data_IF_066024859749
#
_entry.id   IF_066024859749
#
_cell.length_a   1.000
_cell.length_b   1.000
_cell.length_c   1.000
_cell.angle_alpha   90.00
_cell.angle_beta   90.00
_cell.angle_gamma   90.00
#
_symmetry.space_group_name_H-M   'P 1'
#
loop_
_entity.id
_entity.type
_entity.pdbx_description
1 polymer ?
#
# COMPACT_ATOMS: atom_id res chain seq x y z
N UNK A 1 24.69 121.49 -10.58
CA UNK A 1 25.38 120.62 -11.43
C UNK A 1 24.67 119.77 -12.60
N UNK A 2 24.78 119.10 -13.82
CA UNK A 2 24.85 117.90 -14.46
C UNK A 2 22.86 118.54 -14.41
N UNK A 3 22.47 118.75 -15.97
CA UNK A 3 22.45 117.73 -16.72
C UNK A 3 21.66 116.24 -16.99
N UNK A 4 20.32 116.37 -17.36
CA UNK A 4 20.34 116.04 -18.76
C UNK A 4 20.21 114.94 -19.26
N UNK A 5 19.27 113.94 -19.94
CA UNK A 5 19.93 113.21 -20.79
C UNK A 5 18.51 112.19 -21.57
N UNK A 6 17.89 112.75 -22.64
CA UNK A 6 16.60 111.81 -23.32
C UNK A 6 17.20 110.70 -24.57
N UNK A 7 16.75 110.03 -24.65
CA UNK A 7 16.86 109.01 -26.30
C UNK A 7 17.69 108.01 -26.55
N UNK A 8 17.21 106.75 -26.87
CA UNK A 8 17.42 105.76 -27.95
C UNK A 8 18.98 105.13 -28.46
N UNK A 9 18.32 103.55 -28.21
CA UNK A 9 18.37 102.69 -29.33
C UNK A 9 19.64 101.86 -29.78
N UNK A 10 19.57 100.47 -29.54
CA UNK A 10 20.47 99.51 -30.43
C UNK A 10 21.57 99.17 -30.50
N UNK A 11 22.02 97.64 -30.63
CA UNK A 11 22.86 96.58 -31.47
C UNK A 11 23.36 95.90 -30.72
N UNK A 12 23.41 94.70 -30.77
CA UNK A 12 23.98 93.56 -30.89
C UNK A 12 25.51 92.83 -30.15
N UNK A 13 25.22 91.29 -30.85
CA UNK A 13 26.63 90.83 -30.10
C UNK A 13 26.48 90.00 -28.88
N UNK A 14 26.23 88.91 -28.54
CA UNK A 14 27.79 87.79 -29.21
C UNK A 14 28.85 87.72 -28.83
N UNK A 15 29.63 86.67 -28.26
CA UNK A 15 29.23 85.37 -27.45
C UNK A 15 30.48 85.04 -26.44
N UNK A 16 30.60 83.97 -26.18
CA UNK A 16 29.98 82.72 -25.68
C UNK A 16 30.86 81.87 -24.23
N UNK A 17 30.22 80.71 -23.50
CA UNK A 17 30.75 80.43 -22.68
C UNK A 17 30.27 80.83 -20.65
N UNK A 18 29.92 80.05 -20.29
CA UNK A 18 29.71 78.23 -19.90
C UNK A 18 29.48 78.53 -18.16
N UNK A 19 28.51 77.65 -17.69
CA UNK A 19 28.30 75.97 -17.56
C UNK A 19 27.19 75.61 -17.50
N UNK A 20 27.36 74.23 -17.22
CA UNK A 20 26.06 73.20 -16.51
C UNK A 20 25.53 73.40 -14.67
N UNK A 21 24.74 72.91 -14.47
CA UNK A 21 23.72 72.13 -14.92
C UNK A 21 21.70 72.46 -14.59
N UNK A 22 20.85 71.34 -14.73
CA UNK A 22 19.64 71.25 -13.88
C UNK A 22 18.30 71.73 -14.32
N UNK A 23 17.88 72.23 -15.59
CA UNK A 23 15.99 72.24 -15.23
C UNK A 23 15.69 70.97 -16.61
N UNK A 24 16.18 70.10 -17.35
CA UNK A 24 15.74 69.30 -18.05
C UNK A 24 15.18 68.50 -18.14
N UNK A 25 14.47 68.05 -16.86
CA UNK A 25 14.07 67.01 -16.01
C UNK A 25 12.33 67.34 -15.69
N UNK A 26 11.73 68.66 -15.85
CA UNK A 26 10.57 68.77 -16.10
C UNK A 26 9.58 68.77 -17.21
N UNK A 27 10.15 69.08 -18.58
CA UNK A 27 9.28 69.12 -19.76
C UNK A 27 9.20 67.17 -20.10
N UNK A 28 9.65 66.59 -19.76
CA UNK A 28 9.49 64.76 -20.70
C UNK A 28 8.17 64.01 -19.61
N UNK A 29 8.30 64.42 -18.54
CA UNK A 29 6.94 63.73 -17.84
C UNK A 29 5.58 64.12 -18.01
N UNK A 30 5.34 65.37 -18.08
CA UNK A 30 4.01 66.04 -18.57
C UNK A 30 3.91 65.00 -19.91
N UNK A 31 4.42 64.99 -21.29
CA UNK A 31 4.46 64.45 -22.63
C UNK A 31 4.11 62.66 -22.49
N UNK A 32 4.99 61.88 -21.36
CA UNK A 32 4.65 61.16 -21.03
C UNK A 32 3.26 60.38 -20.52
N UNK A 33 2.97 61.88 -19.67
CA UNK A 33 1.82 60.64 -18.63
C UNK A 33 -0.05 61.06 -19.69
N UNK A 34 0.22 62.06 -20.66
CA UNK A 34 -0.89 62.45 -21.68
C UNK A 34 -0.68 60.75 -22.89
N UNK A 35 0.83 60.85 -23.43
CA UNK A 35 0.65 59.61 -24.13
C UNK A 35 0.25 58.34 -23.85
N UNK A 36 0.23 57.85 -22.47
CA UNK A 36 0.61 57.03 -21.76
C UNK A 36 -1.15 56.91 -21.62
N UNK A 37 -1.51 57.83 -20.94
CA UNK A 37 -3.08 57.75 -21.05
C UNK A 37 -3.85 57.94 -22.38
N UNK A 38 -3.86 58.07 -23.26
CA UNK A 38 -4.10 57.98 -24.67
C UNK A 38 -3.72 56.50 -25.12
N UNK A 39 -2.89 56.21 -24.90
CA UNK A 39 -2.65 54.83 -25.36
C UNK A 39 -3.73 53.62 -24.40
N UNK A 40 -3.17 53.76 -23.24
CA UNK A 40 -4.14 52.89 -22.17
C UNK A 40 -5.65 53.09 -22.55
N UNK A 41 -6.31 54.22 -22.55
CA UNK A 41 -7.61 54.18 -23.24
C UNK A 41 -7.58 53.65 -24.40
N UNK A 42 -6.63 53.96 -25.67
CA UNK A 42 -7.41 53.41 -27.28
C UNK A 42 -6.97 51.95 -26.60
N UNK A 43 -6.10 51.38 -25.81
CA UNK A 43 -6.09 49.79 -25.40
C UNK A 43 -7.00 49.16 -25.33
N UNK A 44 -7.90 49.84 -24.09
CA UNK A 44 -9.14 49.44 -23.31
C UNK A 44 -10.53 49.39 -23.61
N UNK A 45 -10.48 50.74 -24.86
CA UNK A 45 -11.32 50.64 -25.34
C UNK A 45 -11.63 49.65 -26.56
N UNK A 46 -10.49 49.64 -27.12
CA UNK A 46 -10.20 48.55 -28.06
C UNK A 46 -10.29 47.19 -27.69
N UNK A 47 -9.94 46.36 -26.26
CA UNK A 47 -10.33 45.54 -25.27
C UNK A 47 -11.60 45.35 -25.65
N UNK A 48 -12.53 46.72 -25.23
CA UNK A 48 -14.16 46.58 -24.51
C UNK A 48 -14.90 46.66 -26.34
N UNK A 49 -14.02 47.22 -26.91
CA UNK A 49 -14.70 46.86 -28.33
C UNK A 49 -14.72 45.42 -29.22
N UNK A 50 -13.85 44.84 -28.65
CA UNK A 50 -13.38 43.40 -28.83
C UNK A 50 -14.52 42.19 -28.24
N UNK A 51 -14.08 42.08 -26.93
CA UNK A 51 -15.07 41.66 -25.82
C UNK A 51 -16.89 42.04 -26.57
N UNK A 52 -16.93 43.32 -26.60
CA UNK A 52 -18.48 43.61 -27.14
C UNK A 52 -18.75 42.94 -28.88
N UNK A 53 -17.78 43.21 -29.23
CA UNK A 53 -18.21 42.35 -30.83
C UNK A 53 -17.98 40.89 -30.70
N UNK A 54 -17.45 39.92 -29.58
CA UNK A 54 -17.32 38.97 -29.36
C UNK A 54 -18.29 38.75 -28.60
N UNK A 55 -19.29 39.38 -27.44
CA UNK A 55 -20.23 39.24 -27.10
C UNK A 55 -21.70 39.35 -27.59
N UNK A 56 -21.57 40.07 -28.99
CA UNK A 56 -22.84 40.50 -30.04
C UNK A 56 -23.05 39.47 -30.91
N UNK A 57 -21.60 38.50 -31.26
CA UNK A 57 -21.66 37.70 -31.88
C UNK A 57 -21.91 36.20 -31.26
N UNK A 58 -21.87 36.32 -29.75
CA UNK A 58 -22.01 35.10 -28.69
C UNK A 58 -23.51 35.33 -28.79
N UNK A 59 -24.14 36.93 -28.54
CA UNK A 59 -25.60 36.78 -28.53
C UNK A 59 -26.32 36.63 -30.31
N UNK A 60 -25.79 36.79 -30.86
CA UNK A 60 -26.26 36.20 -32.19
C UNK A 60 -25.56 34.74 -32.58
N UNK A 61 -24.98 34.22 -32.29
CA UNK A 61 -24.62 33.07 -32.21
C UNK A 61 -25.93 32.00 -31.43
N UNK A 62 -26.39 32.91 -30.29
CA UNK A 62 -27.54 32.31 -29.41
C UNK A 62 -28.79 32.75 -29.55
N UNK A 63 -28.77 33.15 -30.80
CA UNK A 63 -30.10 34.21 -31.01
C UNK A 63 -31.34 32.90 -31.13
N UNK A 64 -32.58 33.32 -30.59
CA UNK A 64 -33.79 32.51 -30.86
C UNK A 64 -33.65 30.76 -30.55
N UNK A 65 -33.13 30.09 -31.27
CA UNK A 65 -32.38 28.53 -31.31
C UNK A 65 -31.25 28.42 -29.99
N UNK A 66 -30.80 29.55 -29.63
CA UNK A 66 -29.34 29.61 -28.27
C UNK A 66 -29.79 28.77 -27.40
N UNK A 67 -31.16 28.58 -26.94
CA UNK A 67 -31.46 28.02 -25.55
C UNK A 67 -30.91 26.18 -25.97
N UNK A 68 -31.37 25.74 -27.01
CA UNK A 68 -31.71 24.23 -27.86
C UNK A 68 -30.32 24.14 -27.45
N UNK A 69 -28.85 24.76 -28.14
CA UNK A 69 -27.55 24.86 -28.30
C UNK A 69 -26.90 24.36 -26.97
N UNK A 70 -27.43 25.70 -25.75
CA UNK A 70 -26.97 25.83 -23.80
C UNK A 70 -27.37 24.37 -23.93
N UNK A 71 -28.81 23.97 -23.48
CA UNK A 71 -29.68 22.53 -23.89
C UNK A 71 -28.83 20.96 -23.93
N UNK A 72 -28.47 21.47 -25.22
CA UNK A 72 -27.35 20.38 -25.57
C UNK A 72 -26.32 19.99 -24.90
N UNK A 73 -25.63 21.08 -24.63
CA UNK A 73 -24.24 21.38 -24.26
C UNK A 73 -24.08 21.05 -22.20
N UNK A 74 -25.57 21.13 -21.71
CA UNK A 74 -25.75 20.98 -20.64
C UNK A 74 -26.13 19.52 -20.47
N UNK A 75 -26.77 18.58 -21.17
CA UNK A 75 -26.85 17.49 -21.59
C UNK A 75 -25.75 16.67 -21.88
N UNK A 76 -24.78 17.03 -22.59
CA UNK A 76 -23.70 16.88 -22.91
C UNK A 76 -22.61 16.43 -21.78
N UNK A 77 -22.43 17.86 -20.88
CA UNK A 77 -21.17 17.89 -19.47
C UNK A 77 -22.74 17.38 -18.25
N UNK A 78 -23.95 16.37 -18.17
CA UNK A 78 -24.13 15.70 -17.64
C UNK A 78 -24.06 14.36 -18.20
N UNK A 79 -24.00 14.32 -19.37
CA UNK A 79 -23.35 12.69 -19.60
C UNK A 79 -22.23 12.48 -19.68
N UNK A 80 -20.85 13.13 -19.73
CA UNK A 80 -19.58 12.97 -18.92
C UNK A 80 -19.80 13.07 -17.34
N UNK A 81 -20.55 13.83 -16.91
CA UNK A 81 -20.41 13.67 -15.34
C UNK A 81 -20.72 11.80 -14.62
N UNK A 82 -22.09 11.21 -15.86
CA UNK A 82 -22.35 10.40 -15.74
C UNK A 82 -21.32 8.60 -16.08
N UNK A 83 -20.62 9.33 -16.92
CA UNK A 83 -19.27 8.45 -17.35
C UNK A 83 -18.78 8.52 -16.61
N UNK A 84 -17.92 10.01 -16.25
CA UNK A 84 -16.76 9.51 -14.95
C UNK A 84 -17.27 8.93 -14.12
N UNK A 85 -18.20 9.20 -13.13
CA UNK A 85 -19.54 8.70 -12.11
C UNK A 85 -19.23 6.78 -12.00
N UNK A 86 -19.73 6.59 -13.79
CA UNK A 86 -19.63 4.96 -14.26
C UNK A 86 -18.16 4.63 -13.87
N UNK A 87 -17.36 5.69 -14.50
CA UNK A 87 -15.87 5.28 -14.64
C UNK A 87 -14.98 5.27 -13.19
N UNK A 88 -15.57 5.99 -12.16
CA UNK A 88 -15.05 5.83 -10.82
C UNK A 88 -15.38 4.90 -10.35
N UNK A 89 -17.29 4.23 -10.00
CA UNK A 89 -17.86 3.16 -9.93
C UNK A 89 -17.54 1.48 -10.12
N UNK A 90 -16.87 1.61 -11.68
CA UNK A 90 -16.40 0.23 -11.91
C UNK A 90 -14.92 0.23 -11.43
N UNK A 91 -14.06 1.20 -11.37
CA UNK A 91 -13.24 1.29 -10.72
C UNK A 91 -12.69 1.09 -9.21
N UNK A 92 -13.78 1.36 -8.95
CA UNK A 92 -13.99 1.67 -7.12
C UNK A 92 -14.56 -0.32 -6.61
N UNK A 93 -13.50 -0.96 -7.13
CA UNK A 93 -13.25 -2.47 -6.99
C UNK A 93 -13.79 -2.50 -5.47
N UNK A 94 -13.88 -3.85 -4.72
CA UNK A 94 -13.70 -4.37 -3.88
C UNK A 94 -12.26 -4.93 -3.30
N UNK A 95 -11.56 -5.09 -4.31
CA UNK A 95 -9.97 -5.91 -4.76
C UNK A 95 -9.23 -4.79 -3.18
N UNK A 96 -8.87 -4.60 -1.96
CA UNK A 96 -8.09 -3.62 -1.61
C UNK A 96 -6.66 -4.69 -0.78
N UNK A 97 -5.69 -4.14 -1.12
CA UNK A 97 -4.12 -3.88 -0.23
C UNK A 97 -3.95 -2.69 0.82
N UNK A 98 -3.82 -3.37 1.76
CA UNK A 98 -2.90 -2.99 2.94
C UNK A 98 -1.81 -2.92 3.48
N UNK A 99 -0.70 -1.68 3.85
CA UNK A 99 0.13 -2.11 4.31
C UNK A 99 -0.36 -1.62 5.69
N UNK A 100 0.04 -2.60 6.75
CA UNK A 100 -0.04 -2.80 8.14
C UNK A 100 1.25 -2.07 9.14
N UNK A 101 2.61 -2.73 8.69
CA UNK A 101 3.63 -2.15 9.28
C UNK A 101 4.11 -1.41 8.21
N UNK A 102 4.84 -0.55 8.76
CA UNK A 102 5.75 0.78 7.97
C UNK A 102 6.88 0.98 8.52
N UNK A 103 7.84 0.72 9.63
CA UNK A 103 8.45 0.27 10.34
C UNK A 103 9.00 -1.31 10.62
N UNK A 104 10.40 -1.47 10.97
CA UNK A 104 10.60 -2.96 11.07
C UNK A 104 10.71 -3.34 12.91
N UNK A 105 9.45 -4.15 13.10
CA UNK A 105 8.82 -4.44 14.60
C UNK A 105 9.90 -5.63 14.94
N UNK A 106 11.05 -5.50 15.84
CA UNK A 106 11.84 -6.31 16.33
C UNK A 106 10.95 -7.35 17.46
N UNK A 107 10.61 -8.45 17.19
CA UNK A 107 9.53 -9.39 17.76
C UNK A 107 9.63 -9.39 19.16
N UNK A 108 10.74 -9.81 19.68
CA UNK A 108 11.44 -10.61 20.61
C UNK A 108 11.74 -9.30 21.89
N UNK A 109 11.61 -8.18 21.62
CA UNK A 109 11.56 -6.87 22.43
C UNK A 109 10.32 -6.60 23.42
N UNK A 110 9.30 -7.10 22.68
CA UNK A 110 7.83 -6.79 22.77
C UNK A 110 7.39 -7.15 23.90
N UNK A 111 6.80 -6.22 24.85
CA UNK A 111 5.85 -7.39 26.19
C UNK A 111 4.73 -7.77 25.80
N UNK A 112 3.96 -7.56 25.06
CA UNK A 112 2.76 -7.87 24.70
C UNK A 112 2.85 -7.79 22.74
N UNK A 113 1.93 -8.56 22.16
CA UNK A 113 1.75 -8.71 21.10
C UNK A 113 2.03 -7.29 20.20
N UNK A 114 2.17 -7.05 19.25
CA UNK A 114 1.24 -6.04 18.41
C UNK A 114 0.33 -6.43 17.40
N UNK A 115 -0.93 -5.73 17.90
CA UNK A 115 -2.18 -5.38 17.43
C UNK A 115 -2.36 -4.91 16.50
N UNK A 116 -2.78 -5.60 15.29
CA UNK A 116 -3.64 -4.43 14.15
C UNK A 116 -4.98 -5.23 14.03
N UNK A 117 -6.13 -3.84 14.17
CA UNK A 117 -7.63 -4.87 14.66
C UNK A 117 -8.19 -4.98 13.17
N UNK A 118 -9.02 -5.75 13.10
CA UNK A 118 -9.67 -6.27 12.30
C UNK A 118 -10.70 -5.32 11.61
N UNK A 119 -10.90 -3.62 12.12
CA UNK A 119 -11.44 -3.00 11.14
C UNK A 119 -9.88 -1.90 10.24
N UNK A 120 -8.85 -2.43 10.37
CA UNK A 120 -7.88 -1.88 9.95
C UNK A 120 -7.49 -2.30 8.51
N UNK A 121 -8.07 -3.62 8.76
CA UNK A 121 -7.27 -4.90 7.64
C UNK A 121 -8.41 -5.49 6.39
N UNK A 122 -7.85 -5.27 5.42
CA UNK A 122 -9.02 -5.65 4.37
C UNK A 122 -10.13 -6.74 4.39
N UNK A 123 -11.65 -6.35 4.58
CA UNK A 123 -12.31 -7.60 4.50
C UNK A 123 -12.39 -8.32 3.41
N UNK A 124 -12.57 -9.70 3.78
CA UNK A 124 -12.90 -10.24 2.45
C UNK A 124 -13.67 -10.09 1.20
N UNK A 125 -13.30 -9.52 0.23
CA UNK A 125 -14.05 -9.26 -0.79
C UNK A 125 -14.95 -9.87 -1.33
N UNK A 126 -15.02 -10.97 -2.24
CA UNK A 126 -15.61 -12.32 -2.64
C UNK A 126 -15.55 -13.55 -2.16
N UNK A 127 -15.65 -14.63 -2.21
CA UNK A 127 -14.94 -16.02 -2.37
C UNK A 127 -13.97 -16.05 -0.73
N UNK A 128 -12.87 -16.47 -0.86
CA UNK A 128 -12.34 -16.87 0.35
C UNK A 128 -10.44 -16.39 -0.62
N UNK A 129 -10.09 -15.51 -1.26
CA UNK A 129 -8.96 -15.44 -1.68
C UNK A 129 -8.44 -14.21 -0.76
N UNK A 130 -7.37 -14.31 -0.38
CA UNK A 130 -6.19 -13.50 0.46
C UNK A 130 -4.62 -13.11 -0.08
N UNK A 131 -4.22 -12.52 0.41
CA UNK A 131 -2.64 -12.43 -0.13
C UNK A 131 -1.91 -11.72 1.23
N UNK A 132 -0.77 -12.25 1.81
CA UNK A 132 -0.19 -11.25 2.62
C UNK A 132 1.52 -11.22 2.38
N UNK A 133 2.10 -10.18 1.96
CA UNK A 133 3.57 -10.33 2.01
C UNK A 133 4.28 -9.86 3.29
N UNK A 134 5.30 -9.81 3.84
CA UNK A 134 5.90 -9.25 4.62
C UNK A 134 7.37 -9.85 4.58
N UNK A 135 8.40 -8.50 5.03
CA UNK A 135 9.99 -8.84 4.93
C UNK A 135 10.42 -9.49 6.84
N UNK A 136 11.47 -9.99 6.38
CA UNK A 136 11.66 -10.70 7.97
C UNK A 136 13.26 -10.57 7.87
N UNK A 137 13.70 -10.43 8.96
CA UNK A 137 15.08 -10.18 8.71
C UNK A 137 15.68 -11.33 10.34
N UNK A 138 16.30 -12.31 10.15
CA UNK A 138 16.39 -13.41 11.47
C UNK A 138 17.64 -12.88 11.68
N UNK A 139 17.72 -12.16 13.02
CA UNK A 139 19.42 -11.75 13.58
C UNK A 139 19.87 -12.97 14.09
N UNK A 140 19.15 -13.84 14.55
CA UNK A 140 19.86 -15.07 15.14
C UNK A 140 18.74 -16.10 15.41
N UNK A 141 19.21 -17.40 15.41
CA UNK A 141 18.51 -18.44 15.24
C UNK A 141 18.35 -19.36 16.53
N UNK A 142 17.69 -19.28 17.91
CA UNK A 142 17.83 -19.53 18.58
C UNK A 142 17.07 -20.93 18.88
N UNK A 143 17.71 -22.10 19.05
CA UNK A 143 16.84 -23.51 19.26
C UNK A 143 16.26 -23.47 19.96
N UNK A 144 14.86 -24.08 20.40
CA UNK A 144 13.25 -23.57 21.48
C UNK A 144 12.98 -25.29 22.15
N UNK A 145 13.88 -25.99 21.78
CA UNK A 145 13.20 -27.79 22.04
C UNK A 145 12.44 -28.09 21.45
N UNK A 146 11.95 -28.25 20.15
CA UNK A 146 10.76 -28.35 19.85
C UNK A 146 9.32 -27.39 20.27
N UNK A 147 9.60 -26.52 20.93
CA UNK A 147 8.42 -25.57 20.94
C UNK A 147 8.76 -24.46 19.94
N UNK A 148 7.31 -24.00 18.95
CA UNK A 148 7.72 -23.72 17.40
C UNK A 148 7.71 -22.15 18.60
N UNK A 149 8.37 -21.67 17.11
CA UNK A 149 8.56 -19.90 17.97
C UNK A 149 7.43 -18.77 16.96
N UNK A 150 6.25 -18.27 17.62
CA UNK A 150 5.49 -17.71 16.38
C UNK A 150 5.73 -16.41 16.49
N UNK A 151 5.40 -16.24 14.97
CA UNK A 151 5.82 -14.46 13.96
C UNK A 151 4.30 -13.75 13.90
N UNK A 152 3.41 -14.33 13.74
CA UNK A 152 2.18 -13.77 13.60
C UNK A 152 0.67 -15.03 13.25
N UNK A 153 -0.04 -14.32 14.02
CA UNK A 153 -1.44 -14.94 13.33
C UNK A 153 -2.63 -14.05 13.24
N UNK A 154 -3.49 -14.51 12.47
CA UNK A 154 -4.80 -13.56 12.66
C UNK A 154 -6.39 -14.11 13.33
N UNK A 155 -7.05 -13.63 13.81
CA UNK A 155 -7.68 -14.73 14.26
C UNK A 155 -8.67 -13.82 15.53
N UNK A 156 -8.71 -14.22 16.93
CA UNK A 156 -9.53 -13.82 18.26
C UNK A 156 -7.95 -13.55 19.33
N UNK A 157 -8.14 -12.62 20.31
CA UNK A 157 -7.10 -12.41 20.81
C UNK A 157 -7.00 -13.81 21.89
N UNK A 158 -5.51 -14.16 22.03
CA UNK A 158 -4.96 -15.20 23.32
C UNK A 158 -5.96 -17.00 22.76
N UNK A 159 -6.87 -16.79 21.91
CA UNK A 159 -7.04 -17.63 20.55
C UNK A 159 -6.31 -18.61 19.71
N UNK A 160 -6.06 -19.51 19.07
CA UNK A 160 -5.30 -19.90 17.82
C UNK A 160 -6.51 -21.31 17.11
N UNK A 161 -7.37 -21.85 17.84
CA UNK A 161 -8.22 -22.22 17.41
C UNK A 161 -9.46 -21.46 16.30
N UNK A 162 -9.54 -20.42 16.17
CA UNK A 162 -10.29 -19.75 15.30
C UNK A 162 -8.85 -19.04 14.26
N UNK A 163 -7.94 -19.43 14.68
CA UNK A 163 -6.94 -18.25 13.69
C UNK A 163 -6.54 -18.70 12.67
N UNK A 164 -6.50 -17.89 11.20
CA UNK A 164 -6.17 -17.87 9.78
C UNK A 164 -5.97 -16.63 9.04
N UNK A 165 -4.33 -16.71 8.71
CA UNK A 165 -3.66 -17.70 8.65
C UNK A 165 -2.85 -17.76 10.30
N UNK A 166 -1.43 -18.67 10.25
CA UNK A 166 -0.71 -18.32 11.19
C UNK A 166 0.69 -18.83 11.23
N UNK A 167 1.32 -18.03 11.20
CA UNK A 167 3.02 -17.42 10.75
C UNK A 167 3.53 -18.29 11.90
N UNK A 168 5.04 -19.19 11.89
CA UNK A 168 5.84 -19.36 13.04
C UNK A 168 6.94 -20.60 12.19
N UNK A 169 8.01 -19.94 12.95
CA UNK A 169 9.18 -21.17 13.08
C UNK A 169 9.37 -22.38 13.74
N UNK A 170 10.02 -23.10 12.94
CA UNK A 170 10.60 -24.55 13.44
C UNK A 170 11.07 -24.25 14.61
N UNK A 171 11.17 -25.04 16.04
CA UNK A 171 11.66 -24.86 17.26
C UNK A 171 13.45 -25.49 17.08
N UNK A 172 13.76 -26.34 16.41
CA UNK A 172 15.03 -27.06 15.98
C UNK A 172 15.54 -26.56 14.56
N UNK A 173 14.89 -25.61 13.92
CA UNK A 173 15.56 -25.58 12.50
C UNK A 173 15.16 -24.59 12.16
N UNK A 174 15.85 -23.86 11.13
CA UNK A 174 15.27 -22.62 10.46
C UNK A 174 14.43 -22.41 9.43
N UNK A 175 13.34 -23.28 9.66
CA UNK A 175 12.44 -23.36 8.59
C UNK A 175 11.11 -22.61 9.10
N UNK A 176 10.57 -22.34 8.08
CA UNK A 176 9.53 -21.29 8.38
C UNK A 176 7.97 -21.99 7.97
N UNK A 177 7.16 -22.32 8.43
CA UNK A 177 5.91 -22.88 8.39
C UNK A 177 4.72 -22.00 8.32
N UNK A 178 3.78 -21.88 7.08
CA UNK A 178 2.60 -21.23 6.66
C UNK A 178 1.29 -22.35 7.60
N UNK A 179 0.31 -21.85 8.27
CA UNK A 179 -0.30 -22.71 9.17
C UNK A 179 -2.02 -21.95 7.81
N UNK A 180 -2.78 -22.48 7.41
CA UNK A 180 -3.68 -21.94 6.61
C UNK A 180 -5.08 -23.06 6.92
N UNK A 181 -6.11 -22.41 7.12
CA UNK A 181 -7.56 -23.35 8.03
C UNK A 181 -8.05 -23.44 6.93
N UNK A 182 -8.79 -24.67 6.86
CA UNK A 182 -9.60 -25.40 6.37
C UNK A 182 -11.14 -25.78 6.57
N UNK A 183 -12.20 -25.84 5.81
CA UNK A 183 -13.63 -26.03 6.52
C UNK A 183 -13.81 -27.09 5.20
N UNK A 184 -14.72 -27.98 5.58
CA UNK A 184 -15.57 -29.18 4.61
C UNK A 184 -16.12 -29.78 5.71
N UNK A 185 -17.11 -30.05 4.72
CA UNK A 185 -18.43 -31.03 5.45
C UNK A 185 -18.44 -32.53 6.29
N UNK A 186 -17.16 -32.96 5.90
CA UNK A 186 -16.84 -33.97 6.53
C UNK A 186 -15.37 -33.52 7.77
N UNK A 187 -15.07 -32.55 8.10
CA UNK A 187 -14.42 -31.93 9.54
C UNK A 187 -15.25 -31.81 10.86
N UNK A 188 -16.43 -32.65 11.03
CA UNK A 188 -17.20 -32.30 11.61
C UNK A 188 -16.28 -32.62 13.38
N UNK A 189 -16.03 -32.26 13.69
CA UNK A 189 -15.00 -32.52 15.09
C UNK A 189 -15.66 -32.24 16.52
N UNK A 190 -16.29 -33.91 16.66
CA UNK A 190 -17.79 -34.34 17.70
C UNK A 190 -16.59 -33.94 18.91
N UNK A 191 -15.25 -34.12 19.00
CA UNK A 191 -14.09 -33.72 19.85
C UNK A 191 -14.09 -32.35 20.44
N UNK A 192 -15.18 -31.27 21.43
CA UNK A 192 -15.03 -30.69 22.04
C UNK A 192 -13.89 -29.96 23.04
N UNK A 193 -13.30 -31.10 23.28
CA UNK A 193 -11.94 -30.98 24.22
C UNK A 193 -10.60 -30.67 24.13
N UNK A 194 -10.58 -30.77 22.79
CA UNK A 194 -9.09 -30.10 21.97
C UNK A 194 -9.02 -28.37 22.66
N UNK A 195 -8.67 -28.31 23.32
CA UNK A 195 -8.17 -26.93 23.67
C UNK A 195 -6.69 -26.37 22.41
N UNK A 196 -7.22 -25.63 21.30
CA UNK A 196 -6.14 -25.06 20.73
C UNK A 196 -5.44 -24.22 21.29
N UNK A 197 -6.03 -23.37 22.28
CA UNK A 197 -5.18 -22.19 22.50
C UNK A 197 -4.09 -21.44 23.11
N UNK A 198 -3.13 -22.84 23.53
CA UNK A 198 -2.41 -22.98 24.35
C UNK A 198 -1.21 -23.66 23.95
N UNK A 199 -1.17 -24.61 22.58
CA UNK A 199 0.02 -25.45 22.52
C UNK A 199 0.10 -25.73 20.70
N UNK A 200 0.92 -25.01 20.35
CA UNK A 200 0.84 -25.13 18.75
C UNK A 200 1.51 -26.11 18.16
N UNK A 201 2.02 -27.20 18.97
CA UNK A 201 2.59 -28.54 18.50
C UNK A 201 1.54 -28.97 18.17
N UNK A 202 0.55 -29.15 18.62
CA UNK A 202 -0.51 -29.75 18.40
C UNK A 202 -1.35 -29.14 16.99
N UNK A 203 -1.07 -28.03 16.33
CA UNK A 203 -1.24 -28.17 15.37
C UNK A 203 -0.24 -28.35 14.25
N UNK A 204 0.92 -28.10 14.26
CA UNK A 204 2.21 -28.74 13.42
C UNK A 204 1.79 -30.28 13.59
N UNK A 205 1.54 -31.01 15.03
CA UNK A 205 1.15 -32.59 14.34
C UNK A 205 -0.29 -32.81 13.98
N UNK A 206 -1.43 -31.98 14.33
CA UNK A 206 -2.72 -32.55 13.73
C UNK A 206 -3.28 -31.49 12.65
N UNK A 207 -1.95 -31.35 11.31
CA UNK A 207 -1.72 -30.93 10.54
C UNK A 207 -1.97 -31.95 9.53
N UNK A 208 -2.95 -31.69 8.34
CA UNK A 208 -3.31 -32.73 6.85
C UNK A 208 -2.21 -33.18 7.04
N UNK A 209 -1.03 -32.68 7.13
CA UNK A 209 0.12 -33.00 5.99
C UNK A 209 1.42 -33.65 7.06
N UNK A 210 2.14 -33.94 7.71
CA UNK A 210 2.95 -34.33 9.00
C UNK A 210 2.11 -35.61 9.38
N UNK A 211 1.30 -36.05 9.70
CA UNK A 211 0.84 -37.33 10.14
C UNK A 211 0.75 -38.34 9.47
N UNK A 212 1.71 -39.32 9.60
CA UNK A 212 1.36 -40.77 8.79
C UNK A 212 1.13 -41.38 9.66
N UNK A 213 1.18 -41.46 11.23
CA UNK A 213 0.66 -42.72 12.08
C UNK A 213 -0.06 -42.30 12.64
N UNK A 214 -1.32 -41.73 13.04
CA UNK A 214 -2.53 -41.84 14.87
C UNK A 214 -3.81 -43.02 14.18
N UNK A 215 -3.49 -43.54 15.03
CA UNK A 215 -4.73 -44.94 15.01
C UNK A 215 -6.27 -44.15 14.79
N UNK A 216 -6.58 -44.88 14.12
CA UNK A 216 -8.04 -44.68 13.36
C UNK A 216 -9.36 -44.48 15.11
N UNK A 217 -8.91 -44.76 15.65
CA UNK A 217 -10.30 -44.63 17.19
C UNK A 217 -10.67 -43.66 17.15
N UNK A 218 -10.28 -42.43 16.58
CA UNK A 218 -10.88 -40.88 16.57
C UNK A 218 -11.09 -40.15 15.83
N UNK A 219 -12.45 -40.10 15.03
CA UNK A 219 -12.12 -39.01 13.96
C UNK A 219 -11.56 -37.77 13.69
N UNK A 220 -9.81 -37.80 14.03
CA UNK A 220 -9.23 -36.44 13.71
C UNK A 220 -9.45 -35.66 12.93
N UNK A 221 -10.42 -34.67 12.36
CA UNK A 221 -10.64 -34.29 11.46
C UNK A 221 -9.24 -32.77 11.39
N UNK A 222 -8.98 -32.60 10.76
CA UNK A 222 -7.51 -32.34 10.28
C UNK A 222 -8.00 -31.26 9.87
N UNK A 223 -8.10 -29.67 10.27
CA UNK A 223 -8.46 -28.24 10.39
C UNK A 223 -7.36 -27.58 9.24
N UNK A 224 -5.97 -27.89 9.01
CA UNK A 224 -4.99 -27.08 8.49
C UNK A 224 -4.30 -27.49 7.18
N UNK A 225 -3.78 -26.89 6.10
CA UNK A 225 -2.85 -26.90 5.32
C UNK A 225 -1.41 -26.47 6.05
N UNK A 226 -0.58 -26.88 5.99
CA UNK A 226 0.88 -26.84 6.15
C UNK A 226 1.57 -26.39 4.96
N UNK A 227 2.38 -25.04 4.57
CA UNK A 227 3.31 -25.17 3.47
C UNK A 227 4.39 -24.83 4.32
N UNK A 228 5.71 -24.73 4.08
CA UNK A 228 6.92 -24.43 4.36
C UNK A 228 7.81 -23.95 3.83
N UNK A 229 8.84 -23.05 3.59
CA UNK A 229 10.28 -22.75 3.30
C UNK A 229 11.18 -23.61 4.25
N UNK A 230 12.09 -24.35 3.42
CA UNK A 230 12.91 -25.35 4.72
C UNK A 230 14.23 -24.55 4.87
N UNK A 231 14.61 -23.22 4.78
CA UNK A 231 15.49 -22.72 5.39
C UNK A 231 15.39 -21.06 4.92
N UNK A 232 15.35 -20.16 5.88
CA UNK A 232 15.03 -18.57 6.00
C UNK A 232 16.87 -18.55 5.88
N UNK A 233 17.51 -17.68 5.48
CA UNK A 233 18.23 -16.90 5.78
C UNK A 233 19.11 -15.96 6.42
N UNK A 234 19.65 -16.59 7.56
CA UNK A 234 20.28 -15.18 8.69
C UNK A 234 20.49 -13.86 8.57
N UNK A 235 20.81 -13.56 9.12
CA UNK A 235 21.12 -11.78 9.09
C UNK A 235 21.32 -11.34 7.40
N UNK A 236 19.77 -11.50 6.71
CA UNK A 236 19.64 -10.94 5.65
C UNK A 236 18.44 -10.61 5.47
N UNK A 237 17.80 -9.65 5.12
CA UNK A 237 16.65 -9.41 4.95
C UNK A 237 15.63 -10.61 3.72
N UNK A 238 15.03 -10.93 3.94
CA UNK A 238 14.01 -12.15 2.93
C UNK A 238 12.76 -11.39 3.08
N UNK A 239 12.08 -11.48 1.46
CA UNK A 239 10.81 -11.25 0.91
C UNK A 239 10.07 -12.41 0.85
N UNK A 240 8.94 -12.79 2.02
CA UNK A 240 8.04 -14.12 2.03
C UNK A 240 6.49 -13.24 1.57
N UNK A 241 6.44 -14.05 0.70
CA UNK A 241 4.62 -14.07 0.21
C UNK A 241 3.74 -15.00 -0.13
N UNK A 242 2.57 -14.84 0.98
CA UNK A 242 2.02 -16.28 0.76
C UNK A 242 0.68 -15.91 -0.18
N UNK A 243 0.30 -16.40 -1.05
CA UNK A 243 -0.95 -15.97 -2.04
C UNK A 243 -1.90 -17.31 -1.98
N UNK A 244 -2.89 -17.11 -1.56
CA UNK A 244 -4.51 -18.08 -0.89
C UNK A 244 -5.51 -17.99 -2.52
N UNK A 245 -5.38 -18.77 -3.59
CA UNK A 245 -6.27 -18.74 -4.56
C UNK A 245 -7.45 -20.33 -4.49
N UNK A 246 -8.37 -19.62 -3.59
CA UNK A 246 -9.48 -20.47 -3.50
C UNK A 246 -9.38 -22.15 -2.70
N UNK A 247 -8.75 -22.79 -3.33
CA UNK A 247 -7.74 -24.25 -3.15
C UNK A 247 -5.98 -24.36 -3.44
N UNK A 248 -5.30 -23.23 -3.85
CA UNK A 248 -4.22 -23.55 -4.50
C UNK A 248 -3.85 -22.48 -3.56
N UNK A 249 -2.52 -22.70 -2.58
CA UNK A 249 -1.75 -22.12 -1.83
C UNK A 249 -0.38 -21.82 -2.77
N UNK A 250 0.22 -20.86 -3.16
CA UNK A 250 1.46 -20.85 -3.98
C UNK A 250 1.68 -19.44 -2.51
N UNK A 251 3.27 -20.09 -1.69
CA UNK A 251 4.23 -18.80 -1.36
C UNK A 251 5.52 -18.79 -2.48
N UNK A 252 5.92 -17.41 -2.23
CA UNK A 252 6.73 -17.02 -3.12
C UNK A 252 7.74 -16.31 -1.80
N UNK A 253 9.34 -16.62 -2.30
CA UNK A 253 10.54 -16.14 -1.65
C UNK A 253 11.40 -15.11 -2.32
N UNK A 254 11.93 -13.63 -2.03
CA UNK A 254 12.67 -12.71 -2.74
C UNK A 254 12.03 -12.69 -4.26
N UNK A 255 10.57 -12.31 -4.26
CA UNK A 255 10.09 -12.48 -5.57
C UNK A 255 9.85 -13.38 -6.63
N UNK A 256 10.19 -14.55 -6.01
CA UNK A 256 9.99 -15.38 -6.84
C UNK A 256 9.28 -17.00 -6.31
N UNK A 257 8.50 -17.78 -7.22
CA UNK A 257 7.83 -19.05 -6.77
C UNK A 257 9.11 -20.07 -5.84
N UNK A 258 8.65 -20.27 -4.73
CA UNK A 258 9.41 -21.41 -3.46
C UNK A 258 8.51 -22.54 -3.83
N UNK A 259 6.88 -22.72 -3.70
CA UNK A 259 6.17 -23.89 -3.35
C UNK A 259 4.94 -23.45 -4.11
N UNK A 260 4.03 -24.17 -4.37
CA UNK A 260 2.68 -24.27 -4.90
C UNK A 260 1.85 -25.77 -3.78
N UNK A 261 1.01 -25.78 -3.69
CA UNK A 261 -0.12 -26.75 -3.24
C UNK A 261 -1.21 -26.73 -3.61
N UNK A 262 -1.86 -27.88 -4.21
CA UNK A 262 -3.40 -27.56 -4.85
C UNK A 262 -3.63 -28.35 -3.28
N UNK A 263 -5.16 -28.33 -2.91
CA UNK A 263 -6.15 -28.53 -1.86
C UNK A 263 -5.92 -30.01 -2.58
N UNK A 264 -6.40 -29.99 -3.48
CA UNK A 264 -7.24 -31.61 -4.42
C UNK A 264 -6.27 -33.03 -5.17
N UNK A 265 -4.57 -31.98 -5.47
CA UNK A 265 -3.96 -32.78 -5.70
C UNK A 265 -3.13 -33.55 -4.74
N UNK A 266 -3.37 -32.83 -3.16
CA UNK A 266 -3.14 -33.78 -1.88
C UNK A 266 -4.07 -34.88 -1.59
N UNK A 267 -5.35 -34.68 -2.15
CA UNK A 267 -6.58 -35.72 -1.75
C UNK A 267 -6.10 -37.05 -2.36
N UNK A 268 -5.56 -36.84 -3.69
CA UNK A 268 -5.37 -37.89 -4.79
C UNK A 268 -3.71 -38.81 -4.36
N UNK A 269 -3.26 -37.89 -3.55
CA UNK A 269 -1.85 -38.90 -3.08
C UNK A 269 -1.92 -39.37 -2.08
N UNK A 270 -2.87 -39.53 -1.04
CA UNK A 270 -3.40 -39.87 0.35
C UNK A 270 -3.84 -41.31 0.02
N UNK A 271 -3.79 -42.47 0.65
CA UNK A 271 -4.58 -43.68 0.70
C UNK A 271 -6.16 -43.17 1.56
N UNK A 272 -6.92 -43.87 0.88
CA UNK A 272 -8.43 -43.31 1.14
C UNK A 272 -8.38 -43.11 2.69
N UNK A 273 -8.96 -43.02 3.57
CA UNK A 273 -9.85 -42.88 5.02
C UNK A 273 -11.06 -43.28 4.80
N UNK A 274 -11.13 -43.79 5.96
CA UNK A 274 -12.25 -44.76 5.81
C UNK A 274 -13.11 -44.33 7.13
N UNK A 275 -14.39 -44.62 7.65
CA UNK A 275 -14.58 -43.98 8.97
C UNK A 275 -15.04 -45.38 9.51
N UNK A 276 -15.59 -45.36 11.24
CA UNK A 276 -15.72 -46.18 12.06
C UNK A 276 -16.46 -47.40 11.80
N UNK A 277 -17.29 -47.33 10.19
CA UNK A 277 -18.06 -47.79 9.61
C UNK A 277 -18.05 -48.85 8.25
N UNK A 278 -16.78 -48.24 8.27
CA UNK A 278 -16.06 -48.72 6.85
C UNK A 278 -16.53 -48.04 5.60
N UNK A 279 -16.83 -47.04 5.84
CA UNK A 279 -17.27 -45.94 4.84
C UNK A 279 -16.22 -44.78 4.22
N UNK A 280 -16.14 -45.01 2.54
CA UNK A 280 -14.66 -44.10 2.54
C UNK A 280 -15.30 -42.37 2.73
N UNK A 281 -14.15 -41.75 3.14
CA UNK A 281 -14.54 -40.64 3.84
C UNK A 281 -13.90 -39.49 2.37
N UNK A 282 -15.13 -39.05 1.87
CA UNK A 282 -14.46 -38.20 0.90
C UNK A 282 -14.92 -36.87 1.46
N UNK A 283 -13.63 -35.86 1.37
CA UNK A 283 -13.17 -34.44 2.22
C UNK A 283 -13.43 -33.40 1.08
N UNK A 284 -14.38 -33.06 1.16
CA UNK A 284 -14.78 -31.96 0.34
C UNK A 284 -14.25 -30.82 1.24
N UNK A 285 -12.78 -30.55 0.65
CA UNK A 285 -11.74 -29.37 1.62
C UNK A 285 -11.87 -28.20 0.56
N UNK A 286 -12.08 -27.02 1.55
CA UNK A 286 -11.76 -25.61 1.05
C UNK A 286 -11.44 -25.02 2.04
N UNK A 287 -10.56 -24.08 1.21
CA UNK A 287 -9.91 -23.22 2.45
C UNK A 287 -10.73 -21.58 3.02
N UNK A 288 -10.56 -21.68 4.58
CA UNK A 288 -11.29 -21.06 5.31
C UNK A 288 -11.46 -19.66 5.57
N UNK A 289 -12.38 -18.35 5.41
CA UNK A 289 -11.71 -17.44 5.85
C UNK A 289 -10.93 -16.92 6.62
N UNK A 290 -10.86 -16.05 6.04
CA UNK A 290 -9.69 -14.78 7.47
C UNK A 290 -10.38 -13.85 8.01
N UNK A 291 -10.32 -13.69 9.47
CA UNK A 291 -11.18 -13.06 9.73
C UNK A 291 -10.51 -12.40 11.16
N UNK A 292 -11.10 -11.41 12.22
CA UNK A 292 -10.61 -11.07 13.27
C UNK A 292 -9.28 -10.21 13.03
N UNK A 293 -8.75 -9.61 14.03
CA UNK A 293 -7.40 -8.84 14.09
C UNK A 293 -6.17 -9.81 13.88
N UNK A 294 -5.00 -9.14 13.82
CA UNK A 294 -3.97 -9.75 13.24
C UNK A 294 -2.89 -9.49 14.37
N UNK A 295 -2.35 -10.55 15.22
CA UNK A 295 -1.16 -10.16 16.48
C UNK A 295 0.01 -10.58 15.82
N UNK A 296 0.85 -10.07 16.46
CA UNK A 296 2.77 -10.44 15.74
C UNK A 296 3.22 -10.32 17.24
N UNK A 297 4.30 -10.75 17.03
CA UNK A 297 5.63 -11.15 17.70
C UNK A 297 5.56 -12.02 19.29
N UNK A 298 5.05 -10.87 19.90
CA UNK A 298 4.72 -11.73 21.46
C UNK A 298 3.31 -12.65 22.65
N UNK A 299 3.08 -13.93 22.52
CA UNK A 299 2.20 -14.38 22.76
C UNK A 299 2.05 -15.17 23.89
N UNK A 300 1.39 -15.23 24.81
CA UNK A 300 0.94 -15.65 26.14
C UNK A 300 1.06 -17.88 25.39
N UNK A 301 2.25 -18.78 26.58
CA UNK A 301 2.57 -19.50 25.83
C UNK A 301 3.00 -20.16 24.92
N UNK A 302 3.69 -19.13 23.77
CA UNK A 302 4.45 -19.25 23.23
C UNK A 302 5.93 -18.61 23.34
N UNK A 303 6.77 -19.37 22.38
CA UNK A 303 8.09 -18.16 22.06
C UNK A 303 8.07 -17.19 21.01
N UNK A 304 8.95 -16.47 20.21
CA UNK A 304 9.23 -15.93 19.25
C UNK A 304 10.35 -15.55 19.01
N UNK A 305 10.80 -15.36 17.38
CA UNK A 305 12.06 -15.25 17.08
C UNK A 305 12.50 -14.32 17.72
N UNK A 306 14.13 -14.26 17.57
CA UNK A 306 15.10 -13.20 17.56
C UNK A 306 15.21 -12.54 16.15
N UNK A 307 13.68 -11.83 15.13
CA UNK A 307 13.60 -11.32 14.37
C UNK A 307 13.15 -10.31 14.29
N UNK A 308 13.47 -9.49 12.96
CA UNK A 308 12.50 -7.96 12.54
C UNK A 308 11.51 -8.41 11.39
N UNK A 309 10.21 -7.97 11.55
CA UNK A 309 9.07 -8.00 10.70
C UNK A 309 9.27 -6.40 10.49
N UNK A 310 8.89 -6.36 9.28
CA UNK A 310 8.59 -4.58 8.09
C UNK A 310 7.81 -5.18 6.83
N UNK A 311 7.16 -4.05 6.52
CA UNK A 311 6.31 -4.00 5.44
C UNK A 311 5.14 -5.01 5.08
N UNK A 312 4.35 -5.36 6.39
CA UNK A 312 3.85 -6.31 6.57
C UNK A 312 2.23 -5.96 5.62
N UNK A 313 1.92 -6.57 4.05
CA UNK A 313 0.92 -5.83 3.42
C UNK A 313 -0.37 -7.25 3.66
N UNK A 314 -1.35 -6.90 3.67
CA UNK A 314 -2.34 -7.69 4.05
C UNK A 314 -3.45 -6.97 2.45
N UNK A 315 -4.03 -8.40 1.55
CA UNK A 315 -5.15 -7.83 0.91
C UNK A 315 -6.39 -9.01 0.62
N UNK A 316 -6.84 -9.00 -0.01
CA UNK A 316 -8.34 -9.43 -0.13
C UNK A 316 -8.90 -10.50 -1.07
N UNK A 317 -7.42 -10.21 -1.30
CA UNK A 317 -7.90 -10.95 -2.73
C UNK A 317 -6.35 -11.57 -3.24
N UNK A 318 -6.37 -12.87 -4.07
CA UNK A 318 -4.96 -13.34 -4.73
C UNK A 318 -4.30 -12.43 -5.54
N UNK A 319 -3.40 -12.04 -5.19
CA UNK A 319 -2.19 -11.07 -5.91
C UNK A 319 -1.16 -11.77 -6.85
N UNK A 320 -1.22 -11.51 -8.00
CA UNK A 320 -0.29 -11.85 -9.24
C UNK A 320 0.71 -11.64 -8.96
N UNK A 321 1.76 -12.83 -9.96
CA UNK A 321 3.05 -12.47 -9.77
C UNK A 321 3.67 -11.43 -10.18
N UNK A 322 3.33 -10.77 -10.81
CA UNK A 322 3.39 -9.37 -10.97
C UNK A 322 3.78 -7.93 -10.35
N UNK A 323 2.39 -8.54 -9.06
CA UNK A 323 2.05 -7.22 -8.37
C UNK A 323 3.30 -8.11 -7.21
N UNK A 324 3.48 -9.65 -6.62
CA UNK A 324 4.36 -9.82 -5.75
C UNK A 324 5.62 -9.59 -6.26
N UNK A 325 6.16 -9.24 -7.56
CA UNK A 325 8.00 -8.68 -7.92
C UNK A 325 7.60 -6.84 -7.29
N UNK A 326 5.74 -6.48 -7.44
CA UNK A 326 5.82 -4.92 -7.37
C UNK A 326 6.61 -5.02 -6.10
N UNK A 327 6.41 -5.57 -5.30
CA UNK A 327 5.85 -5.40 -3.42
C UNK A 327 7.22 -5.75 -3.26
N UNK A 328 8.02 -6.61 -3.61
CA UNK A 328 9.63 -7.26 -3.36
C UNK A 328 10.37 -5.87 -3.68
N UNK A 329 9.93 -5.52 -5.14
CA UNK A 329 10.75 -4.35 -5.38
C UNK A 329 10.97 -2.86 -4.35
N UNK A 330 9.73 -3.04 -3.48
CA UNK A 330 9.75 -2.04 -2.63
C UNK A 330 10.67 -2.04 -1.29
N UNK A 331 11.51 -2.92 -1.30
CA UNK A 331 12.31 -3.36 -0.07
C UNK A 331 11.85 -2.88 1.26
N UNK A 332 12.22 -4.11 2.00
CA UNK A 332 11.77 -4.07 3.61
C UNK A 332 11.72 -2.66 4.39
N UNK A 333 12.03 -1.34 4.02
CA UNK A 333 11.59 -0.32 4.64
C UNK A 333 10.70 0.59 3.69
N UNK A 334 9.58 1.05 4.00
CA UNK A 334 8.63 1.99 3.43
C UNK A 334 9.73 3.02 2.80
N UNK A 335 8.85 3.73 1.94
CA UNK A 335 9.74 4.55 1.27
C UNK A 335 9.71 6.08 1.22
N UNK A 336 10.48 6.35 2.40
CA UNK A 336 10.89 7.44 3.10
C UNK A 336 12.30 8.36 2.41
N UNK A 337 12.53 7.16 2.12
CA UNK A 337 14.16 7.64 1.28
C UNK A 337 14.06 8.13 -0.30
N UNK A 338 14.26 9.54 -0.73
CA UNK A 338 14.02 10.24 -2.15
C UNK A 338 15.06 9.29 -3.36
N UNK A 339 16.07 8.54 -2.94
CA UNK A 339 16.25 7.16 -3.88
C UNK A 339 15.55 6.09 -4.10
N UNK A 340 14.70 5.66 -3.20
CA UNK A 340 13.64 4.82 -3.64
C UNK A 340 12.40 5.15 -4.54
N UNK A 341 12.15 5.94 -4.72
CA UNK A 341 11.37 6.76 -5.44
C UNK A 341 11.85 6.84 -6.77
N UNK A 342 12.87 7.33 -6.92
CA UNK A 342 13.74 7.51 -8.53
C UNK A 342 13.36 5.92 -9.09
N UNK A 343 13.47 4.36 -8.26
CA UNK A 343 13.67 3.44 -8.72
C UNK A 343 15.14 2.82 -8.72
N UNK A 344 15.82 3.86 -7.97
CA UNK A 344 17.43 2.61 -7.55
C UNK A 344 16.81 1.98 -6.31
N UNK A 345 16.61 1.09 -6.66
CA UNK A 345 16.54 -0.22 -5.41
C UNK A 345 17.93 -0.05 -4.53
N UNK A 346 17.27 -0.02 -3.06
CA UNK A 346 18.46 -0.40 -1.94
C UNK A 346 19.15 -1.57 -2.46
N UNK A 347 18.76 -2.36 -3.00
CA UNK A 347 19.08 -4.09 -3.23
C UNK A 347 20.27 -3.56 -3.93
N UNK A 348 20.26 -2.90 -5.33
CA UNK A 348 21.28 -3.22 -6.38
C UNK A 348 22.94 -2.98 -5.52
N UNK A 349 23.05 -2.37 -4.53
CA UNK A 349 24.61 -2.18 -3.58
C UNK A 349 25.21 -3.27 -2.54
N UNK A 350 25.77 -3.74 -3.09
CA UNK A 350 26.11 -5.14 -2.37
C UNK A 350 27.05 -5.05 -0.87
N UNK A 351 26.40 -3.80 -0.26
CA UNK A 351 27.14 -3.44 1.08
C UNK A 351 26.14 -3.62 2.16
N UNK A 352 26.22 -4.78 2.74
CA UNK A 352 25.04 -5.55 3.75
C UNK A 352 25.44 -4.86 5.08
N UNK A 353 25.35 -3.29 5.59
CA UNK A 353 25.31 -2.79 6.58
C UNK A 353 24.83 -2.36 7.24
N UNK A 354 23.08 -2.98 7.42
CA UNK A 354 22.19 -1.34 7.68
C UNK A 354 22.35 -1.30 9.34
N UNK A 355 22.49 -0.37 10.45
CA UNK A 355 22.23 -0.07 11.46
C UNK A 355 20.83 -0.33 11.82
N UNK A 356 20.53 -1.01 13.60
CA UNK A 356 19.01 -0.59 13.16
C UNK A 356 18.73 -0.35 14.58
N UNK A 357 19.94 0.75 15.35
CA UNK A 357 19.28 1.48 16.58
C UNK A 357 18.51 2.38 16.17
N UNK A 358 18.59 3.26 14.88
CA UNK A 358 18.68 4.75 14.51
C UNK A 358 16.96 4.98 14.58
N UNK A 359 16.51 3.97 14.80
CA UNK A 359 14.82 3.72 14.66
C UNK A 359 13.96 4.07 15.63
N UNK A 360 14.20 3.74 16.82
CA UNK A 360 13.73 3.59 18.29
C UNK A 360 13.50 4.89 18.75
N UNK A 361 13.91 6.39 18.02
CA UNK A 361 13.77 8.07 18.73
C UNK A 361 12.56 8.73 17.95
N UNK A 362 11.57 7.80 17.92
CA UNK A 362 10.17 8.35 17.02
C UNK A 362 9.07 7.77 17.64
N UNK A 363 8.86 8.73 19.00
CA UNK A 363 7.44 8.06 19.61
C UNK A 363 6.31 9.49 19.19
#
# INVERSE_FOLDING_TARGET
MKKNGKKDSTKNSATLSTHTPNIFCRFSFLLINKMSSSATNSAVNTATDTANVVMDKIKNFLGDKGHIVVMIVVVLLVFILVIVYISFALKASNLKGKLLTKSPLKLDDLQTPFVVDAGDIPKPSVGREYSYSFWMYIDNFTQTNDAPQMIMYRGTQNSIGDANPIVMMDGNSNKLYFVIKTQGSSLSSTVSSINYDTNLQNVLSRSYFNNRDFTLSTPNTHKHIIMSIDYVPLQRWVHVTVVIDNKIITVFMDGEIYSVKSIDEYKMTKQPEFDVRGNKIDYNLIIEKTEGSMYLGKFNGSKTPNAYLSNLGFYNYAISLSEVKKVYMQGPFAKGNFLSAIGISSYGVRSPIYKIDEYQTAK
#
